data_IF_703747989219
#
_entry.id   IF_703747989219
#
_cell.length_a   1.000
_cell.length_b   1.000
_cell.length_c   1.000
_cell.angle_alpha   90.00
_cell.angle_beta   90.00
_cell.angle_gamma   90.00
#
_symmetry.space_group_name_H-M   'P 1'
#
loop_
_entity.id
_entity.type
_entity.pdbx_description
1 polymer ?
#
# COMPACT_ATOMS: atom_id res chain seq x y z
N UNK A 1 26.85 47.38 -0.72
CA UNK A 1 26.02 46.76 0.53
C UNK A 1 24.84 46.67 -0.07
N UNK A 2 24.30 45.46 -0.69
CA UNK A 2 23.74 44.83 0.16
C UNK A 2 22.46 44.65 0.80
N UNK A 3 21.35 43.83 0.98
CA UNK A 3 21.39 42.71 0.38
C UNK A 3 19.51 42.34 0.26
N UNK A 4 19.91 41.44 -0.87
CA UNK A 4 18.24 40.68 -1.21
C UNK A 4 17.02 40.36 -0.47
N UNK A 5 16.34 40.81 0.10
CA UNK A 5 15.01 40.13 1.11
C UNK A 5 14.47 38.69 0.25
N UNK A 6 15.34 37.69 0.40
CA UNK A 6 14.54 36.28 0.27
C UNK A 6 13.34 35.54 0.63
N UNK A 7 12.51 35.18 -0.02
CA UNK A 7 11.06 34.89 0.77
C UNK A 7 11.83 33.35 1.95
N UNK A 8 10.69 33.29 2.62
CA UNK A 8 10.89 32.46 3.35
C UNK A 8 10.46 30.96 3.19
N UNK A 9 11.46 30.02 2.92
CA UNK A 9 11.13 28.72 2.46
C UNK A 9 9.92 27.77 3.03
N UNK A 10 9.37 27.26 2.40
CA UNK A 10 8.49 26.24 2.28
C UNK A 10 8.93 25.49 3.65
N UNK A 11 8.06 24.87 4.50
CA UNK A 11 8.22 23.91 5.47
C UNK A 11 8.13 22.63 5.12
N UNK A 12 8.97 21.69 5.15
CA UNK A 12 8.71 20.50 4.32
C UNK A 12 8.31 19.53 5.07
N UNK A 13 7.40 19.29 6.32
CA UNK A 13 7.02 18.92 6.95
C UNK A 13 5.54 18.10 6.58
N UNK A 14 6.19 17.41 5.66
CA UNK A 14 4.96 16.11 5.61
C UNK A 14 4.64 14.96 6.34
N UNK A 15 3.89 14.78 7.02
CA UNK A 15 3.16 14.44 8.32
C UNK A 15 3.99 12.65 8.46
N UNK A 16 4.76 12.91 9.69
CA UNK A 16 5.41 12.00 10.24
C UNK A 16 4.53 10.79 10.81
N UNK A 17 4.39 9.79 10.41
CA UNK A 17 4.00 8.85 10.96
C UNK A 17 4.60 8.57 12.57
N UNK A 18 3.44 9.55 13.50
CA UNK A 18 3.35 9.71 15.00
C UNK A 18 2.93 8.52 15.76
N UNK A 19 3.33 7.24 16.06
CA UNK A 19 2.62 6.19 17.13
C UNK A 19 1.86 4.78 16.26
N UNK A 20 3.17 4.45 16.35
CA UNK A 20 3.21 2.88 16.90
C UNK A 20 3.14 3.29 18.85
N UNK A 21 2.18 2.99 19.55
CA UNK A 21 2.72 3.05 20.38
C UNK A 21 3.66 1.56 20.66
N UNK A 22 4.79 2.08 21.27
CA UNK A 22 5.94 1.13 21.68
C UNK A 22 5.49 0.57 22.85
N UNK A 23 4.69 -0.24 22.94
CA UNK A 23 4.49 -1.73 23.54
C UNK A 23 4.20 -2.76 22.39
N UNK A 24 5.98 -3.44 22.17
CA UNK A 24 6.37 -4.81 21.83
C UNK A 24 7.03 -4.58 20.39
N UNK A 25 8.00 -4.31 20.27
CA UNK A 25 9.52 -3.43 19.31
C UNK A 25 10.54 -5.03 19.29
N UNK A 26 10.23 -5.48 20.31
CA UNK A 26 10.78 -6.95 20.24
C UNK A 26 9.65 -8.15 19.71
N UNK A 27 10.32 -8.34 18.34
CA UNK A 27 10.18 -9.64 17.23
C UNK A 27 10.37 -10.39 18.78
N UNK A 28 9.44 -11.87 18.28
CA UNK A 28 9.76 -12.89 19.60
C UNK A 28 10.64 -13.65 18.78
N UNK A 29 11.32 -14.54 19.97
CA UNK A 29 12.35 -15.58 19.54
C UNK A 29 12.30 -15.91 17.99
N UNK A 30 11.15 -16.46 18.02
CA UNK A 30 10.87 -17.52 16.97
C UNK A 30 10.94 -16.45 15.00
N UNK A 31 10.40 -15.32 15.08
CA UNK A 31 10.30 -14.47 14.22
C UNK A 31 11.61 -14.00 13.98
N UNK A 32 13.07 -13.78 14.92
CA UNK A 32 14.07 -13.65 14.45
C UNK A 32 14.92 -14.70 13.88
N UNK A 33 14.66 -15.92 14.11
CA UNK A 33 15.64 -16.96 13.59
C UNK A 33 14.96 -16.85 12.25
N UNK A 34 13.63 -16.88 12.05
CA UNK A 34 13.09 -16.59 10.35
C UNK A 34 13.60 -15.69 9.30
N UNK A 35 13.70 -14.48 10.16
CA UNK A 35 14.47 -13.32 9.23
C UNK A 35 15.79 -13.42 9.27
N UNK A 36 16.66 -13.93 10.40
CA UNK A 36 18.42 -14.08 10.10
C UNK A 36 18.15 -15.56 8.94
N UNK A 37 17.07 -16.73 8.78
CA UNK A 37 17.40 -17.32 8.09
C UNK A 37 16.95 -17.05 6.35
N UNK A 38 15.92 -16.72 6.03
CA UNK A 38 14.83 -16.67 5.14
C UNK A 38 15.05 -15.09 4.34
N UNK A 39 15.08 -13.64 5.58
CA UNK A 39 15.17 -12.75 5.79
C UNK A 39 16.03 -12.10 3.74
N UNK A 40 16.95 -12.81 3.90
CA UNK A 40 18.06 -12.52 2.60
C UNK A 40 16.93 -12.99 1.30
N UNK A 41 16.33 -14.26 1.54
CA UNK A 41 15.75 -14.41 0.20
C UNK A 41 14.07 -13.89 -0.24
N UNK A 42 13.88 -12.44 0.96
CA UNK A 42 12.23 -12.51 0.68
C UNK A 42 12.55 -11.07 1.05
N UNK A 43 13.48 -10.24 1.59
CA UNK A 43 13.01 -8.70 1.63
C UNK A 43 14.35 -8.29 1.22
N UNK A 44 14.07 -7.24 0.12
CA UNK A 44 14.56 -6.08 -0.55
C UNK A 44 15.84 -5.28 0.37
N UNK A 45 17.07 -5.73 0.05
CA UNK A 45 17.59 -3.96 0.92
C UNK A 45 17.62 -2.95 -0.42
N UNK A 46 17.64 -1.71 0.47
CA UNK A 46 17.77 -0.32 -0.73
C UNK A 46 18.71 0.38 0.42
N UNK A 47 19.24 1.43 -0.53
CA UNK A 47 20.00 2.45 0.08
C UNK A 47 18.57 3.59 1.13
N UNK A 48 18.87 3.37 2.30
CA UNK A 48 18.28 3.85 3.42
C UNK A 48 18.35 5.52 3.52
N UNK A 49 17.07 6.53 3.65
CA UNK A 49 17.13 7.45 3.93
C UNK A 49 17.49 7.85 4.89
N UNK A 50 16.96 8.95 5.67
CA UNK A 50 17.47 9.47 7.20
C UNK A 50 16.95 9.12 8.11
N UNK A 51 15.51 8.41 7.95
CA UNK A 51 14.65 7.40 8.62
C UNK A 51 14.71 6.27 8.69
N UNK A 52 14.30 5.48 9.68
CA UNK A 52 14.23 3.98 9.68
C UNK A 52 13.62 3.03 8.47
N UNK A 53 12.60 3.95 7.92
CA UNK A 53 11.59 2.44 6.67
C UNK A 53 11.69 3.90 5.21
N UNK A 54 12.43 4.90 5.58
CA UNK A 54 12.53 6.02 3.96
C UNK A 54 13.80 5.40 3.12
N UNK A 55 13.30 5.22 1.77
CA UNK A 55 14.38 5.47 0.97
C UNK A 55 15.35 6.58 0.96
N UNK A 56 16.60 6.50 0.34
CA UNK A 56 17.31 7.55 -0.12
C UNK A 56 16.55 8.18 -1.51
N UNK A 57 17.29 9.57 -1.88
CA UNK A 57 15.60 10.61 -2.38
C UNK A 57 16.35 10.17 -4.04
N UNK A 58 17.70 9.55 -3.99
CA UNK A 58 18.41 9.36 -5.12
C UNK A 58 18.72 7.46 -5.74
N UNK A 59 17.86 6.52 -4.69
CA UNK A 59 17.80 5.30 -4.28
C UNK A 59 16.82 5.11 -5.87
N UNK A 60 17.96 4.05 -6.61
CA UNK A 60 17.37 3.02 -7.19
C UNK A 60 17.11 1.37 -7.08
N UNK A 61 16.18 1.12 -6.57
CA UNK A 61 16.10 -0.88 -6.50
C UNK A 61 15.59 -1.12 -7.64
N UNK A 62 16.45 -2.45 -8.34
CA UNK A 62 16.05 -3.05 -9.31
C UNK A 62 15.24 -4.44 -9.11
N UNK A 63 14.16 -4.30 -9.42
CA UNK A 63 13.11 -5.30 -9.07
C UNK A 63 12.79 -6.24 -9.36
N UNK A 64 13.54 -5.82 -11.04
CA UNK A 64 13.59 -7.35 -11.82
C UNK A 64 14.67 -7.74 -11.17
N UNK A 65 16.17 -7.41 -11.02
CA UNK A 65 16.60 -8.17 -10.31
C UNK A 65 16.50 -8.60 -8.91
N UNK A 66 15.86 -8.24 -8.17
CA UNK A 66 14.92 -8.65 -6.99
C UNK A 66 13.95 -9.96 -7.27
N UNK A 67 13.30 -9.87 -8.35
CA UNK A 67 12.64 -11.01 -8.25
C UNK A 67 13.53 -12.24 -9.45
N UNK A 68 14.41 -11.84 -10.12
CA UNK A 68 15.52 -12.81 -11.02
C UNK A 68 14.45 -12.80 -12.28
N UNK A 69 13.82 -12.33 -12.20
CA UNK A 69 12.97 -12.85 -13.84
C UNK A 69 11.70 -11.25 -13.97
N UNK A 70 11.36 -11.54 -15.18
CA UNK A 70 10.10 -10.64 -15.59
C UNK A 70 8.81 -11.38 -15.30
N UNK A 71 7.87 -10.72 -15.27
CA UNK A 71 6.61 -10.84 -15.15
C UNK A 71 5.61 -9.75 -14.31
N UNK A 72 4.37 -10.31 -14.81
CA UNK A 72 3.18 -9.68 -14.36
C UNK A 72 3.10 -8.92 -12.98
N UNK A 73 3.51 -7.86 -12.55
CA UNK A 73 3.41 -7.51 -11.05
C UNK A 73 2.19 -6.73 -10.05
N UNK A 74 2.33 -7.49 -9.38
CA UNK A 74 0.88 -7.07 -8.20
C UNK A 74 1.65 -6.03 -7.18
N UNK A 75 1.14 -5.13 -6.68
CA UNK A 75 1.54 -4.39 -5.53
C UNK A 75 1.05 -4.87 -4.36
N UNK A 76 1.10 -4.94 -3.02
CA UNK A 76 0.02 -4.93 -1.61
C UNK A 76 0.78 -4.00 -0.94
N UNK A 77 0.25 -3.07 -0.34
CA UNK A 77 0.29 -1.70 0.33
C UNK A 77 -0.18 -2.24 1.84
N UNK A 78 0.55 -2.48 2.88
CA UNK A 78 -0.16 -3.03 4.13
C UNK A 78 -0.59 -4.46 4.04
N UNK A 79 0.63 -5.04 3.96
CA UNK A 79 -0.23 -6.61 3.82
C UNK A 79 -0.05 -7.58 5.33
N UNK A 80 -0.01 -6.62 6.37
CA UNK A 80 0.09 -7.24 7.72
C UNK A 80 0.62 -8.22 7.77
N UNK A 81 0.24 -9.39 7.66
CA UNK A 81 0.77 -10.89 8.14
C UNK A 81 0.68 -11.32 6.66
N UNK A 82 0.69 -10.76 5.37
CA UNK A 82 0.55 -11.47 4.29
C UNK A 82 -0.23 -12.18 3.56
N UNK A 83 -1.64 -12.56 4.65
CA UNK A 83 -2.54 -13.98 4.07
C UNK A 83 -2.72 -13.49 2.32
N UNK A 84 -3.08 -12.19 2.41
CA UNK A 84 -3.76 -12.18 0.99
C UNK A 84 -2.38 -12.26 -0.01
N UNK A 85 -1.78 -11.48 -0.23
CA UNK A 85 -0.12 -11.62 -0.72
C UNK A 85 0.13 -13.20 -0.70
N UNK A 86 0.26 -13.85 -0.15
CA UNK A 86 0.43 -15.27 -0.23
C UNK A 86 -0.27 -16.10 -0.64
N UNK A 87 -1.28 -16.19 -0.89
CA UNK A 87 -2.34 -16.78 -1.23
C UNK A 87 -2.83 -17.06 -2.47
N UNK A 88 -2.58 -15.02 -2.92
CA UNK A 88 -2.54 -14.97 -4.27
C UNK A 88 -1.37 -15.28 -4.74
N UNK A 89 -0.16 -15.06 -4.71
CA UNK A 89 0.89 -15.52 -4.98
C UNK A 89 1.23 -16.74 -4.98
N UNK A 90 0.55 -17.74 -4.35
CA UNK A 90 0.37 -19.52 -4.49
C UNK A 90 -0.73 -19.56 -5.91
N UNK A 91 -1.62 -18.84 -5.90
CA UNK A 91 -2.65 -19.35 -6.79
C UNK A 91 -2.26 -18.86 -8.41
N UNK A 92 -0.78 -17.65 -8.48
CA UNK A 92 -0.25 -17.08 -9.57
C UNK A 92 1.38 -17.21 -9.84
N UNK A 93 1.58 -18.28 -9.54
CA UNK A 93 3.30 -18.69 -9.44
C UNK A 93 4.01 -17.99 -10.66
N UNK A 94 3.24 -17.72 -11.60
CA UNK A 94 3.70 -17.05 -13.02
C UNK A 94 3.31 -14.80 -12.68
N UNK A 95 3.07 -14.59 -11.49
CA UNK A 95 3.30 -13.40 -11.22
C UNK A 95 4.13 -13.11 -10.10
N UNK A 96 4.65 -11.83 -10.19
CA UNK A 96 5.54 -10.80 -8.67
C UNK A 96 4.59 -10.33 -8.14
N UNK A 97 5.03 -10.84 -7.16
CA UNK A 97 4.06 -10.19 -5.76
C UNK A 97 4.98 -9.13 -5.17
N UNK A 98 4.84 -7.70 -4.92
CA UNK A 98 5.83 -6.65 -3.86
C UNK A 98 4.35 -6.24 -2.90
N UNK A 99 5.40 -6.68 -1.55
CA UNK A 99 4.54 -6.48 -0.38
C UNK A 99 5.43 -5.20 0.30
N UNK A 100 4.87 -4.51 0.68
CA UNK A 100 5.21 -3.00 1.18
C UNK A 100 4.44 -2.69 2.94
N UNK A 101 5.08 -2.87 3.31
CA UNK A 101 5.15 -2.95 4.82
C UNK A 101 6.40 -1.68 5.40
N UNK A 102 5.15 -0.98 6.56
CA UNK A 102 6.35 0.04 7.18
C UNK A 102 6.73 -0.91 9.41
N UNK A 103 5.81 -1.35 9.05
CA UNK A 103 5.79 -2.30 10.73
C UNK A 103 7.02 -3.55 10.80
N UNK A 104 8.11 -3.82 11.23
CA UNK A 104 8.96 -5.35 11.10
C UNK A 104 8.19 -6.32 11.57
N UNK A 105 7.42 -6.08 12.46
CA UNK A 105 6.69 -7.63 12.68
C UNK A 105 5.92 -7.94 11.99
N UNK A 106 5.10 -6.89 10.99
CA UNK A 106 4.37 -7.68 9.85
C UNK A 106 5.36 -7.68 8.91
N UNK A 107 6.79 -7.31 8.90
CA UNK A 107 7.46 -7.93 7.94
C UNK A 107 8.00 -9.38 8.28
N UNK A 108 8.43 -9.62 9.08
CA UNK A 108 8.86 -10.94 9.74
C UNK A 108 7.37 -12.00 9.87
N UNK A 109 6.08 -11.49 9.87
CA UNK A 109 5.14 -12.53 9.59
C UNK A 109 4.87 -12.66 8.16
N UNK A 110 5.18 -11.69 7.12
CA UNK A 110 5.12 -12.10 5.87
C UNK A 110 6.18 -13.23 5.18
N UNK A 111 7.53 -13.17 5.74
CA UNK A 111 8.34 -13.91 5.36
C UNK A 111 8.26 -15.31 5.74
N UNK A 112 7.70 -15.22 7.61
CA UNK A 112 7.40 -16.20 7.61
C UNK A 112 5.86 -17.59 7.14
N UNK A 113 5.21 -16.64 6.83
CA UNK A 113 4.22 -17.39 5.63
C UNK A 113 4.55 -17.55 4.47
N UNK A 114 5.92 -16.77 3.96
CA UNK A 114 6.08 -17.18 2.70
C UNK A 114 6.83 -18.26 2.93
N UNK A 115 7.47 -18.45 4.08
CA UNK A 115 8.19 -19.73 4.19
C UNK A 115 7.55 -20.93 4.32
N UNK A 116 6.53 -20.86 4.92
CA UNK A 116 5.21 -22.07 5.36
C UNK A 116 4.94 -22.38 4.05
N UNK A 117 4.37 -21.15 3.46
CA UNK A 117 3.26 -21.77 2.40
C UNK A 117 4.80 -22.46 0.90
N UNK A 118 5.60 -21.92 1.01
CA UNK A 118 6.66 -22.61 0.27
C UNK A 118 6.62 -21.54 -1.06
N UNK A 119 6.32 -20.13 -0.71
CA UNK A 119 6.22 -19.23 -1.88
C UNK A 119 7.09 -18.70 -2.38
N UNK A 120 7.72 -18.93 -3.78
CA UNK A 120 8.65 -18.07 -4.35
C UNK A 120 8.99 -16.73 -4.60
N UNK A 121 7.91 -16.05 -5.58
CA UNK A 121 7.34 -15.10 -6.14
C UNK A 121 6.61 -13.87 -5.22
N UNK A 122 7.43 -13.57 -3.98
CA UNK A 122 6.97 -12.72 -3.35
C UNK A 122 7.97 -12.07 -2.97
N UNK A 123 8.13 -10.83 -3.21
CA UNK A 123 9.03 -10.22 -2.28
C UNK A 123 8.89 -8.56 -1.61
N UNK A 124 9.44 -8.45 -0.37
CA UNK A 124 8.86 -7.86 0.88
C UNK A 124 10.02 -6.63 0.87
N UNK A 125 9.50 -5.38 1.32
CA UNK A 125 10.54 -3.89 1.35
C UNK A 125 9.41 -3.41 2.85
N UNK A 126 10.62 -3.08 3.68
CA UNK A 126 10.02 -2.75 4.91
C UNK A 126 10.47 -1.27 4.73
N UNK A 127 9.32 -0.49 4.18
CA UNK A 127 9.52 0.81 3.88
C UNK A 127 7.95 1.78 4.64
N UNK A 128 8.12 3.45 4.52
CA UNK A 128 6.80 3.72 4.45
C UNK A 128 6.51 3.93 2.62
N UNK A 129 5.06 3.21 2.21
CA UNK A 129 4.73 3.59 0.92
C UNK A 129 4.53 4.96 0.73
N UNK A 130 4.00 5.78 1.48
CA UNK A 130 3.81 6.63 1.01
C UNK A 130 5.33 7.66 0.22
N UNK A 131 5.63 7.39 1.00
CA UNK A 131 7.58 8.12 1.12
C UNK A 131 8.25 7.32 -0.82
N UNK A 132 8.12 5.90 0.25
CA UNK A 132 8.93 5.20 -1.16
C UNK A 132 8.48 4.49 -2.73
N UNK A 133 6.98 4.76 -2.83
CA UNK A 133 6.28 4.58 -3.94
C UNK A 133 6.92 5.57 -5.48
N UNK A 134 7.05 6.93 -4.60
CA UNK A 134 7.13 7.85 -6.29
C UNK A 134 9.00 8.13 -6.28
N UNK A 135 9.38 6.70 -5.02
CA UNK A 135 11.36 7.05 -5.82
C UNK A 135 11.53 5.82 -6.32
N UNK A 136 10.52 4.52 -5.51
CA UNK A 136 10.63 3.55 -6.42
C UNK A 136 10.03 3.28 -8.08
N UNK A 137 9.11 3.65 -7.87
CA UNK A 137 8.52 4.03 -9.91
C UNK A 137 8.78 5.21 -10.43
N UNK A 138 9.78 6.27 -9.61
CA UNK A 138 9.78 7.45 -10.58
C UNK A 138 9.91 7.06 -12.05
N UNK A 139 9.76 8.27 -12.88
CA UNK A 139 10.25 7.79 -14.73
C UNK A 139 11.48 8.19 -14.81
N UNK A 140 11.99 7.51 -15.39
CA UNK A 140 14.14 7.90 -15.98
C UNK A 140 14.15 6.90 -17.14
N UNK A 141 15.87 6.85 -17.23
CA UNK A 141 16.07 6.05 -17.95
C UNK A 141 16.25 4.50 -17.67
N UNK A 142 16.31 3.99 -16.25
CA UNK A 142 15.60 2.82 -15.68
C UNK A 142 14.76 3.01 -15.71
N UNK A 143 13.19 2.13 -15.31
CA UNK A 143 12.46 1.53 -14.97
C UNK A 143 11.81 0.58 -14.40
N UNK A 144 11.36 0.51 -13.02
CA UNK A 144 10.70 -0.76 -12.69
C UNK A 144 9.64 -0.90 -13.43
N UNK A 145 9.18 -1.98 -13.58
CA UNK A 145 8.22 -2.93 -14.11
C UNK A 145 6.64 -2.22 -13.32
N UNK A 146 5.96 -1.51 -14.41
CA UNK A 146 4.76 -1.22 -13.95
C UNK A 146 3.88 -2.14 -13.01
N UNK A 147 2.76 -1.90 -12.31
CA UNK A 147 1.98 -2.90 -11.84
C UNK A 147 0.91 -3.42 -12.57
N UNK A 148 -0.15 -4.62 -12.54
CA UNK A 148 -1.36 -4.54 -13.02
C UNK A 148 -2.17 -4.32 -12.24
N UNK A 149 -1.89 -4.69 -10.72
CA UNK A 149 -2.57 -3.92 -9.54
C UNK A 149 -1.98 -3.56 -8.40
N UNK A 150 -2.73 -2.94 -7.63
CA UNK A 150 -2.22 -1.96 -6.54
C UNK A 150 -3.54 -2.69 -5.38
N UNK A 151 -3.18 -2.93 -4.19
CA UNK A 151 -3.80 -3.82 -3.06
C UNK A 151 -3.57 -2.75 -1.90
N UNK A 152 -4.64 -2.01 -1.23
CA UNK A 152 -4.45 -1.55 -0.23
C UNK A 152 -5.85 -1.65 0.48
N UNK A 153 -5.44 -2.87 1.68
CA UNK A 153 -6.76 -3.80 1.99
C UNK A 153 -6.76 -3.13 3.43
N UNK A 154 -8.29 -2.62 4.25
CA UNK A 154 -7.76 -2.23 5.59
C UNK A 154 -6.83 -1.56 6.13
N UNK A 155 -6.61 -0.37 5.48
CA UNK A 155 -5.75 0.36 5.81
C UNK A 155 -6.10 0.99 7.44
N UNK A 156 -5.48 1.95 7.83
CA UNK A 156 -5.59 2.45 9.54
C UNK A 156 -6.52 3.29 9.35
N UNK A 157 -8.15 3.14 9.80
CA UNK A 157 -9.13 4.00 9.83
C UNK A 157 -9.12 5.63 10.07
N UNK A 158 -8.02 5.86 11.19
CA UNK A 158 -7.80 7.15 12.04
C UNK A 158 -9.17 7.38 12.40
N UNK A 159 -9.67 7.01 12.74
CA UNK A 159 -11.04 6.99 12.76
C UNK A 159 -11.66 8.46 13.69
N UNK A 160 -10.86 9.36 14.42
CA UNK A 160 -11.13 10.18 15.20
C UNK A 160 -11.06 11.52 14.29
N UNK A 161 -11.72 12.01 13.89
CA UNK A 161 -11.95 13.70 13.15
C UNK A 161 -10.01 14.24 12.91
N UNK A 162 -9.46 14.15 13.75
CA UNK A 162 -8.12 15.18 14.20
C UNK A 162 -6.87 14.78 13.25
N UNK A 163 -7.56 12.88 13.40
CA UNK A 163 -6.20 11.92 12.95
C UNK A 163 -6.29 11.65 11.27
N UNK A 164 -7.66 12.03 10.56
CA UNK A 164 -7.94 12.07 9.27
C UNK A 164 -6.48 12.53 8.43
N UNK A 165 -5.80 13.33 8.60
CA UNK A 165 -4.39 14.10 8.09
C UNK A 165 -3.25 12.62 7.78
N UNK A 166 -3.67 11.74 8.29
CA UNK A 166 -2.82 10.63 8.73
C UNK A 166 -3.40 9.11 8.00
N UNK A 167 -4.12 9.30 7.48
CA UNK A 167 -4.85 8.33 6.09
C UNK A 167 -4.16 8.49 5.57
N UNK A 168 -3.78 6.82 4.87
CA UNK A 168 -3.01 6.52 3.63
C UNK A 168 -3.59 7.15 2.61
N UNK A 169 -4.77 7.00 2.16
CA UNK A 169 -5.21 7.01 0.83
C UNK A 169 -5.57 8.46 1.31
N UNK A 170 -5.46 9.38 0.43
CA UNK A 170 -5.00 11.02 -0.35
C UNK A 170 -4.93 11.52 -1.61
N UNK A 171 -4.82 12.39 -2.05
CA UNK A 171 -4.84 12.80 -3.61
C UNK A 171 -3.28 12.87 -3.55
N UNK A 172 -2.13 12.49 -3.33
CA UNK A 172 -0.97 12.42 -3.33
C UNK A 172 -0.66 11.58 -3.20
N UNK A 173 -1.25 10.67 -2.39
CA UNK A 173 -1.14 9.27 -2.65
C UNK A 173 -1.67 8.46 -3.40
N UNK A 174 -2.83 8.67 -4.16
CA UNK A 174 -3.60 8.10 -5.54
C UNK A 174 -2.73 8.44 -6.71
N UNK A 175 -1.93 10.00 -6.86
CA UNK A 175 -0.91 10.30 -7.22
C UNK A 175 0.52 9.12 -7.28
N UNK A 176 1.07 8.92 -6.34
CA UNK A 176 1.61 7.92 -6.20
C UNK A 176 1.53 6.34 -6.89
N UNK A 177 0.43 6.35 -6.22
CA UNK A 177 -0.44 4.81 -7.46
C UNK A 177 -0.66 5.11 -8.50
N UNK A 178 -0.93 6.17 -9.02
CA UNK A 178 -0.83 6.06 -10.61
C UNK A 178 0.65 6.17 -11.24
N UNK A 179 1.38 6.56 -10.90
CA UNK A 179 2.83 6.18 -11.08
C UNK A 179 2.96 4.57 -11.17
N UNK A 180 2.30 4.01 -9.72
CA UNK A 180 2.93 2.29 -10.10
C UNK A 180 2.05 1.54 -10.76
N UNK A 181 0.98 2.36 -10.99
CA UNK A 181 0.03 1.07 -12.29
C UNK A 181 0.41 1.52 -13.51
N UNK A 182 0.10 0.17 -14.73
CA UNK A 182 -0.05 0.32 -15.43
C UNK A 182 -0.72 0.82 -16.63
N UNK A 183 -1.09 1.77 -17.37
CA UNK A 183 -2.12 2.05 -17.65
C UNK A 183 -3.10 1.07 -18.09
N UNK A 184 -4.20 1.29 -17.98
CA UNK A 184 -6.03 0.30 -17.26
C UNK A 184 -5.59 -0.62 -16.37
N UNK A 185 -4.67 -0.53 -15.67
CA UNK A 185 -4.25 -1.62 -14.38
C UNK A 185 -5.07 -0.75 -13.17
N UNK A 186 -5.41 -1.71 -11.59
CA UNK A 186 -6.17 -1.61 -10.87
C UNK A 186 -5.79 -1.12 -9.61
N UNK A 187 -6.22 -0.29 -8.78
CA UNK A 187 -6.30 -0.19 -7.94
C UNK A 187 -7.04 -0.96 -6.67
N UNK A 188 -7.50 -1.81 -6.19
CA UNK A 188 -8.20 -2.68 -5.23
C UNK A 188 -7.98 -1.95 -3.63
N UNK A 189 -8.96 -1.22 -3.39
CA UNK A 189 -9.33 -0.99 -1.94
C UNK A 189 -10.27 -1.22 -1.29
N UNK A 190 -10.03 -1.77 -0.13
CA UNK A 190 -10.92 -2.44 1.10
C UNK A 190 -11.21 -1.92 2.26
N UNK A 191 -11.88 -1.45 2.93
CA UNK A 191 -12.20 -0.98 4.45
C UNK A 191 -13.45 -1.37 5.29
N UNK A 192 -13.31 -1.68 6.79
CA UNK A 192 -14.47 -1.85 7.45
C UNK A 192 -15.09 -0.37 7.93
N UNK A 193 -14.70 0.78 7.62
CA UNK A 193 -14.68 1.86 8.60
C UNK A 193 -15.63 2.99 7.31
N UNK A 194 -16.95 3.28 6.71
CA UNK A 194 -17.28 3.86 6.54
C UNK A 194 -17.47 5.23 6.20
N UNK A 195 -16.82 5.81 7.16
CA UNK A 195 -16.33 7.04 7.06
C UNK A 195 -15.16 7.33 5.93
N UNK A 196 -13.83 6.00 6.42
CA UNK A 196 -12.94 6.15 5.36
C UNK A 196 -13.24 5.32 3.99
N UNK A 197 -14.35 4.67 3.91
CA UNK A 197 -14.73 3.86 2.55
C UNK A 197 -15.07 5.44 2.05
N UNK A 198 -16.06 5.91 2.42
CA UNK A 198 -16.24 7.17 1.60
C UNK A 198 -15.25 8.17 1.35
N UNK A 199 -14.15 8.53 1.98
CA UNK A 199 -12.82 9.59 1.86
C UNK A 199 -12.00 8.56 0.56
N UNK A 200 -12.10 7.22 0.43
CA UNK A 200 -11.61 6.57 -0.72
C UNK A 200 -11.84 6.51 -1.51
N UNK A 201 -13.23 6.46 -2.03
CA UNK A 201 -14.11 6.75 -3.00
C UNK A 201 -13.98 8.15 -3.59
N UNK A 202 -14.57 9.54 -2.73
CA UNK A 202 -14.15 10.62 -3.13
C UNK A 202 -12.41 11.10 -3.51
N UNK A 203 -11.60 10.52 -2.97
CA UNK A 203 -10.03 10.25 -3.58
C UNK A 203 -9.79 9.75 -4.95
N UNK A 204 -10.74 9.27 -5.04
CA UNK A 204 -10.48 8.41 -6.68
C UNK A 204 -11.66 9.21 -7.60
N UNK A 205 -12.54 9.60 -6.97
CA UNK A 205 -13.31 10.46 -7.75
C UNK A 205 -13.09 11.54 -8.27
N UNK A 206 -11.98 12.64 -7.57
CA UNK A 206 -11.52 13.68 -7.54
C UNK A 206 -10.23 13.81 -8.35
N UNK A 207 -9.70 12.23 -8.50
CA UNK A 207 -8.47 12.36 -9.43
C UNK A 207 -8.58 11.99 -10.91
N UNK A 208 -7.61 13.35 -11.20
CA UNK A 208 -7.63 12.73 -12.78
C UNK A 208 -6.64 11.54 -13.37
N UNK A 209 -6.28 10.70 -12.19
CA UNK A 209 -5.47 9.71 -12.92
C UNK A 209 -6.18 8.43 -12.85
N UNK A 210 -7.72 8.59 -12.53
CA UNK A 210 -8.57 7.01 -12.15
C UNK A 210 -10.00 7.65 -12.45
N UNK A 211 -10.46 6.42 -13.05
CA UNK A 211 -12.05 6.19 -13.15
C UNK A 211 -12.47 5.42 -11.86
N UNK A 212 -13.81 5.37 -11.35
CA UNK A 212 -14.17 4.45 -10.15
C UNK A 212 -15.65 3.89 -11.51
N UNK A 213 -15.23 3.08 -12.22
CA UNK A 213 -16.48 1.87 -12.89
C UNK A 213 -17.68 1.95 -12.03
N UNK A 214 -17.80 2.33 -10.88
CA UNK A 214 -18.74 2.20 -9.94
C UNK A 214 -19.36 3.13 -9.14
N UNK A 215 -19.33 4.58 -10.24
CA UNK A 215 -19.53 5.89 -9.50
C UNK A 215 -20.57 6.00 -9.29
N UNK A 216 -21.57 5.38 -9.52
CA UNK A 216 -23.18 5.53 -9.63
C UNK A 216 -23.86 4.77 -9.19
N UNK A 217 -22.60 3.27 -8.71
CA UNK A 217 -23.66 2.13 -8.05
C UNK A 217 -23.30 2.08 -6.35
N UNK A 218 -23.68 1.19 -6.25
CA UNK A 218 -23.82 0.64 -4.67
C UNK A 218 -23.88 1.51 -3.52
N UNK A 219 -24.99 2.84 -3.91
CA UNK A 219 -24.64 4.02 -2.85
C UNK A 219 -25.00 3.20 -1.14
N UNK A 220 -23.82 4.14 -0.26
CA UNK A 220 -24.65 3.94 1.10
C UNK A 220 -25.45 5.00 1.35
N UNK A 221 -26.26 4.83 2.38
CA UNK A 221 -27.78 5.32 3.17
C UNK A 221 -27.12 6.15 3.83
N UNK A 222 -26.26 6.25 4.47
CA UNK A 222 -25.84 7.06 5.59
C UNK A 222 -24.35 8.03 4.80
N UNK A 223 -23.86 7.97 3.80
CA UNK A 223 -23.13 8.93 3.04
C UNK A 223 -24.33 10.02 2.85
N UNK A 224 -23.53 11.29 3.31
CA UNK A 224 -24.40 12.91 2.92
C UNK A 224 -23.12 13.41 2.43
N UNK A 225 -21.87 13.25 1.86
CA UNK A 225 -21.60 14.08 1.34
C UNK A 225 -21.91 14.56 -0.38
N UNK A 226 -20.77 14.40 -1.30
CA UNK A 226 -21.26 14.83 -2.53
C UNK A 226 -21.46 13.73 -3.44
N UNK A 227 -20.62 12.55 -4.06
CA UNK A 227 -20.70 11.21 -4.43
C UNK A 227 -21.93 10.78 -3.10
N UNK A 228 -22.12 9.68 -3.70
CA UNK A 228 -23.30 8.70 -3.01
C UNK A 228 -23.11 7.26 -3.54
N UNK A 229 -22.44 6.97 -4.93
CA UNK A 229 -22.13 5.53 -5.01
C UNK A 229 -20.58 5.66 -5.06
N UNK A 230 -20.03 4.47 -5.63
CA UNK A 230 -19.01 4.59 -6.20
C UNK A 230 -18.15 3.04 -5.20
N UNK A 231 -19.16 2.35 -4.90
CA UNK A 231 -18.71 1.25 -4.70
C UNK A 231 -18.92 0.03 -4.88
N UNK A 232 -17.48 -0.61 -5.18
CA UNK A 232 -17.32 -2.23 -5.99
C UNK A 232 -18.03 -3.66 -4.75
N UNK A 233 -18.80 -4.52 -5.94
CA UNK A 233 -18.76 -5.98 -4.95
C UNK A 233 -17.31 -6.45 -4.32
N UNK A 234 -17.64 -6.84 -3.24
CA UNK A 234 -16.57 -7.74 -2.53
C UNK A 234 -15.98 -8.22 -3.72
N UNK A 235 -14.34 -8.54 -3.89
CA UNK A 235 -13.83 -8.37 -5.02
C UNK A 235 -13.39 -10.38 -4.83
N UNK A 236 -13.49 -10.87 -5.32
CA UNK A 236 -13.89 -12.51 -5.42
C UNK A 236 -11.97 -13.07 -5.15
N UNK A 237 -11.32 -12.15 -5.55
CA UNK A 237 -9.57 -12.58 -5.52
C UNK A 237 -9.11 -11.93 -4.36
N UNK A 238 -10.41 -10.94 -3.79
CA UNK A 238 -9.90 -10.95 -1.68
C UNK A 238 -10.21 -12.56 -0.94
N UNK A 239 -8.90 -12.76 -0.59
CA UNK A 239 -9.18 -13.91 0.33
C UNK A 239 -9.63 -13.59 1.77
N UNK A 240 -10.38 -13.95 2.84
CA UNK A 240 -11.08 -13.77 3.95
C UNK A 240 -10.12 -13.45 4.50
N UNK A 241 -9.27 -12.65 5.02
CA UNK A 241 -8.15 -11.95 5.98
C UNK A 241 -8.59 -11.48 7.63
N UNK A 242 -7.81 -11.99 8.94
CA UNK A 242 -7.93 -11.50 9.82
C UNK A 242 -9.18 -9.90 10.56
N UNK A 243 -8.45 -9.36 9.52
CA UNK A 243 -8.93 -7.70 9.22
C UNK A 243 -10.63 -7.75 8.98
N UNK A 244 -11.08 -8.43 7.65
CA UNK A 244 -12.15 -8.40 7.33
C UNK A 244 -13.14 -9.37 7.98
N UNK A 245 -12.72 -10.47 8.46
CA UNK A 245 -13.50 -11.09 9.82
C UNK A 245 -13.45 -10.73 10.72
N UNK A 246 -12.56 -9.56 11.42
CA UNK A 246 -13.07 -8.80 12.70
C UNK A 246 -13.62 -7.76 12.13
N UNK A 247 -13.90 -7.00 11.02
CA UNK A 247 -14.79 -6.44 10.33
C UNK A 247 -16.34 -6.60 10.82
N UNK A 248 -16.55 -7.75 10.35
CA UNK A 248 -17.93 -8.70 10.21
C UNK A 248 -18.23 -9.47 11.46
N UNK A 249 -17.53 -9.64 12.77
CA UNK A 249 -17.45 -9.92 13.64
C UNK A 249 -17.97 -8.73 14.82
N UNK A 250 -17.59 -7.50 14.09
CA UNK A 250 -18.04 -6.39 14.88
C UNK A 250 -19.31 -5.51 14.12
N UNK A 251 -20.04 -6.55 13.23
CA UNK A 251 -21.49 -5.97 12.98
C UNK A 251 -20.90 -4.73 12.07
N UNK A 252 -19.76 -4.24 11.34
CA UNK A 252 -19.41 -3.93 10.33
C UNK A 252 -19.49 -4.17 8.58
N UNK A 253 -19.96 -3.70 8.31
CA UNK A 253 -19.94 -3.20 6.61
C UNK A 253 -18.42 -3.25 6.26
N UNK A 254 -18.62 -4.00 5.13
CA UNK A 254 -17.10 -4.18 4.19
C UNK A 254 -17.50 -3.45 3.19
N UNK A 255 -16.87 -2.26 2.53
CA UNK A 255 -16.60 -1.30 1.37
C UNK A 255 -15.62 -1.73 0.58
N UNK A 256 -15.76 -2.08 -0.66
CA UNK A 256 -14.59 -2.08 -1.60
C UNK A 256 -14.44 -0.87 -2.82
N UNK A 257 -13.26 -0.11 -3.32
CA UNK A 257 -13.55 0.68 -4.06
C UNK A 257 -12.44 0.01 -4.98
N UNK A 258 -12.90 0.25 -6.35
CA UNK A 258 -12.22 0.03 -7.71
C UNK A 258 -11.64 1.31 -8.36
N UNK A 259 -10.17 1.68 -8.72
CA UNK A 259 -9.82 2.61 -9.45
C UNK A 259 -9.27 1.96 -10.51
N UNK A 260 -9.49 2.49 -12.01
CA UNK A 260 -9.30 2.11 -13.22
C UNK A 260 -8.16 3.27 -13.39
N UNK A 261 -6.96 2.97 -13.59
CA UNK A 261 -5.56 3.67 -14.43
C UNK A 261 -6.10 4.33 -15.50
N UNK A 262 -6.09 5.71 -15.74
CA UNK A 262 -6.33 6.37 -16.91
C UNK A 262 -5.31 6.32 -17.44
N UNK A 263 -5.88 5.99 -19.42
CA UNK A 263 -4.03 6.69 -19.88
C UNK A 263 -3.75 8.39 -19.59
N UNK A 264 -2.67 8.66 -19.75
CA UNK A 264 -1.78 9.72 -19.43
C UNK A 264 -2.41 10.87 -20.81
#
# INVERSE_FOLDING_TARGET
MSEHGTLPEQNPNYGRIMSFTRRGSRLGDKYEKVMEEYGPAYVIDYPQGPAQTTLAKDAFVDLRAAFGRSAPLVVEIGPGSGEQTMSAALARPEWNFLAIEAWSPGVARCVNAAVREGVQNVRIMEVDAAQALPILFRRGEVENPRAREVWTFFPDPWRKKRHHKRRLVSDNFAKSVALVLEQGGVWRMATDWADYAWHMRDVVANSPHFSNPYSEKNPDAADQGQYRGGFAKRWPGRVMTRFESRGIEAGRKIFDVEAIRERD
#
